data_IF_935724370441
#
_entry.id   IF_935724370441
#
_cell.length_a   1.000
_cell.length_b   1.000
_cell.length_c   1.000
_cell.angle_alpha   90.00
_cell.angle_beta   90.00
_cell.angle_gamma   90.00
#
_symmetry.space_group_name_H-M   'P 1'
#
loop_
_entity.id
_entity.type
_entity.pdbx_description
1 polymer ?
#
# COMPACT_ATOMS: atom_id res chain seq x y z
N UNK A 1 8.69 -19.00 14.84
CA UNK A 1 9.19 -17.37 15.36
C UNK A 1 7.50 -16.49 14.65
N UNK A 2 7.16 -16.30 16.02
CA UNK A 2 6.03 -15.27 15.62
C UNK A 2 7.17 -13.61 15.56
N UNK A 3 6.03 -13.23 14.84
CA UNK A 3 7.04 -11.39 14.05
C UNK A 3 6.05 -10.78 14.08
N UNK A 4 5.72 -9.47 14.03
CA UNK A 4 4.45 -8.28 13.44
C UNK A 4 5.72 -7.29 13.14
N UNK A 5 4.99 -6.60 12.02
CA UNK A 5 5.28 -5.48 11.18
C UNK A 5 4.15 -4.49 11.79
N UNK A 6 4.23 -3.02 11.96
CA UNK A 6 3.44 -1.66 11.75
C UNK A 6 3.80 -1.53 11.16
N UNK A 7 2.79 -1.10 9.87
CA UNK A 7 3.49 -0.22 8.67
C UNK A 7 2.38 0.89 9.16
N UNK A 8 3.11 2.36 9.05
CA UNK A 8 2.82 3.42 9.20
C UNK A 8 2.89 4.28 7.61
N UNK A 9 1.64 4.15 6.80
CA UNK A 9 1.23 4.61 5.66
C UNK A 9 0.47 6.22 5.78
N UNK A 10 0.67 6.67 4.72
CA UNK A 10 -0.74 8.21 4.48
C UNK A 10 -1.36 7.66 4.89
N UNK A 11 -2.64 7.06 5.14
CA UNK A 11 -3.76 7.09 5.18
C UNK A 11 -4.24 6.04 6.12
N UNK A 12 -3.44 4.93 6.29
CA UNK A 12 -3.87 3.81 7.09
C UNK A 12 -2.50 3.51 7.74
N UNK A 13 -2.30 3.34 9.50
CA UNK A 13 -1.33 2.45 10.14
C UNK A 13 -2.18 0.70 10.53
N UNK A 14 -1.36 0.12 10.21
CA UNK A 14 -1.60 -1.13 9.85
C UNK A 14 -0.85 -2.30 10.69
N UNK A 15 -1.49 -3.29 11.32
CA UNK A 15 -0.27 -4.14 12.05
C UNK A 15 -0.63 -5.81 11.59
N UNK A 16 0.42 -6.26 10.86
CA UNK A 16 0.25 -7.70 10.71
C UNK A 16 1.32 -8.72 11.83
N UNK A 17 0.62 -9.55 12.29
CA UNK A 17 1.32 -10.62 13.27
C UNK A 17 0.91 -11.86 12.33
N UNK A 18 2.42 -12.70 12.43
CA UNK A 18 2.44 -13.72 11.48
C UNK A 18 3.58 -15.06 12.59
N UNK A 19 3.17 -16.00 12.07
CA UNK A 19 4.04 -17.20 12.67
C UNK A 19 4.78 -17.36 10.91
N UNK A 20 6.39 -17.34 11.21
CA UNK A 20 7.09 -17.31 9.91
C UNK A 20 7.94 -18.76 10.58
N UNK A 21 7.04 -19.61 10.20
CA UNK A 21 7.61 -20.74 9.94
C UNK A 21 7.90 -21.54 9.21
N UNK A 22 8.98 -22.70 8.91
CA UNK A 22 9.45 -23.15 7.66
C UNK A 22 9.40 -22.20 6.23
N UNK A 23 9.87 -20.75 6.18
CA UNK A 23 9.74 -19.95 5.10
C UNK A 23 8.84 -19.98 4.68
N UNK A 24 7.17 -20.09 4.91
CA UNK A 24 6.04 -19.67 4.90
C UNK A 24 5.23 -18.57 6.70
N UNK A 25 4.85 -17.22 5.78
CA UNK A 25 3.99 -16.99 6.53
C UNK A 25 2.35 -17.17 6.70
N UNK A 26 2.64 -17.69 7.74
CA UNK A 26 1.09 -18.42 8.43
C UNK A 26 0.87 -16.75 9.20
N UNK A 27 -0.52 -15.85 8.56
CA UNK A 27 -1.21 -14.94 9.35
C UNK A 27 -1.59 -15.56 10.62
N UNK A 28 -1.80 -14.76 11.49
CA UNK A 28 -1.98 -14.89 13.04
C UNK A 28 -3.22 -13.67 13.21
N UNK A 29 -2.75 -12.36 13.35
CA UNK A 29 -4.13 -11.27 13.66
C UNK A 29 -3.38 -10.05 12.52
N UNK A 30 -4.42 -9.43 11.90
CA UNK A 30 -4.20 -8.03 11.27
C UNK A 30 -5.22 -7.02 11.51
N UNK A 31 -4.72 -5.92 11.74
CA UNK A 31 -5.59 -4.70 12.33
C UNK A 31 -5.35 -3.41 11.43
N UNK A 32 -6.09 -2.56 11.69
CA UNK A 32 -6.17 -1.82 10.73
C UNK A 32 -6.92 -0.24 11.78
N UNK A 33 -5.95 0.89 11.47
CA UNK A 33 -6.49 2.17 11.74
C UNK A 33 -6.19 3.28 11.08
N UNK A 34 -7.82 3.86 10.39
CA UNK A 34 -7.17 4.97 9.90
C UNK A 34 -6.55 6.44 10.19
N UNK A 35 -5.28 6.72 10.36
CA UNK A 35 -4.72 7.59 10.49
C UNK A 35 -4.69 9.02 9.87
N UNK A 36 -4.53 8.90 8.32
CA UNK A 36 -4.89 9.64 7.62
C UNK A 36 -3.77 11.13 7.66
N UNK A 37 -2.38 10.57 7.49
CA UNK A 37 -1.75 11.51 8.39
C UNK A 37 -1.27 12.30 6.83
N UNK A 38 -1.27 11.86 5.82
CA UNK A 38 -1.18 12.23 4.68
C UNK A 38 -2.49 13.29 3.98
N UNK A 39 -3.22 13.32 4.68
CA UNK A 39 -4.27 14.49 4.42
C UNK A 39 -3.86 15.48 5.06
N UNK A 40 -3.24 15.17 6.44
CA UNK A 40 -3.29 16.27 7.64
C UNK A 40 -1.94 16.79 7.26
N UNK A 41 -0.93 16.38 6.33
CA UNK A 41 0.15 16.55 6.11
C UNK A 41 0.23 17.80 4.91
N UNK A 42 -0.83 17.14 3.64
CA UNK A 42 -1.13 18.28 3.02
C UNK A 42 -2.03 19.11 2.90
N UNK A 43 -2.17 19.45 4.01
CA UNK A 43 -3.28 20.67 4.77
C UNK A 43 -2.38 21.80 5.39
N UNK A 44 -1.63 21.52 6.58
CA UNK A 44 -0.94 21.89 7.08
C UNK A 44 0.50 22.30 6.65
N UNK A 45 1.22 21.41 5.95
CA UNK A 45 2.79 21.37 5.73
C UNK A 45 3.78 20.70 6.93
N UNK A 46 3.13 20.47 7.30
CA UNK A 46 4.07 19.43 8.71
C UNK A 46 2.98 18.62 9.40
N UNK A 47 3.45 17.44 10.15
CA UNK A 47 2.12 16.40 10.55
C UNK A 47 1.82 17.02 11.96
N UNK A 48 0.49 17.12 11.91
CA UNK A 48 0.25 18.25 13.25
C UNK A 48 0.25 17.00 15.04
N UNK A 49 1.06 18.00 15.60
CA UNK A 49 1.29 17.47 16.76
C UNK A 49 0.27 16.53 17.59
N UNK A 50 -1.06 16.59 17.22
CA UNK A 50 -2.33 15.79 17.70
C UNK A 50 -2.18 14.64 16.72
N UNK A 51 -1.89 14.59 15.78
CA UNK A 51 -1.64 13.67 14.51
C UNK A 51 -0.23 12.36 14.93
N UNK A 52 0.40 13.01 15.15
CA UNK A 52 1.42 12.51 15.84
C UNK A 52 1.02 11.71 17.30
N UNK A 53 0.42 12.16 18.46
CA UNK A 53 -0.24 11.75 19.20
C UNK A 53 -1.14 10.41 19.06
N UNK A 54 -1.67 10.91 18.05
CA UNK A 54 -3.23 9.55 17.77
C UNK A 54 -2.37 8.50 16.97
N UNK A 55 -1.19 8.75 16.15
CA UNK A 55 -0.53 7.59 15.30
C UNK A 55 0.38 6.87 16.37
N UNK A 56 0.89 7.51 17.30
CA UNK A 56 1.62 6.76 18.75
C UNK A 56 0.62 6.15 19.01
N UNK A 57 0.07 6.55 19.49
CA UNK A 57 -0.97 5.58 20.74
C UNK A 57 -1.54 4.34 19.61
N UNK A 58 -2.06 4.59 18.37
CA UNK A 58 -2.39 3.31 17.43
C UNK A 58 -1.36 2.61 17.24
N UNK A 59 0.09 2.86 17.05
CA UNK A 59 1.35 2.03 16.92
C UNK A 59 1.53 0.92 18.55
N UNK A 60 1.16 2.16 19.47
CA UNK A 60 1.75 1.49 20.96
C UNK A 60 0.28 0.06 20.88
N UNK A 61 -0.88 0.65 20.75
CA UNK A 61 -1.78 -0.54 20.90
C UNK A 61 -1.61 -1.88 20.24
N UNK A 62 -1.42 -1.47 18.70
CA UNK A 62 -1.03 -2.14 17.93
C UNK A 62 0.12 -3.22 18.35
N UNK A 63 1.42 -2.55 18.99
CA UNK A 63 2.15 -3.31 19.68
C UNK A 63 2.04 -4.43 20.83
N UNK A 64 0.85 -3.23 21.50
CA UNK A 64 0.49 -4.50 22.62
C UNK A 64 0.08 -5.61 22.02
N UNK A 65 -1.37 -5.50 21.42
CA UNK A 65 -1.89 -7.02 20.54
C UNK A 65 -0.96 -8.01 19.92
N UNK A 66 0.05 -6.99 19.20
CA UNK A 66 1.73 -7.98 18.87
C UNK A 66 2.29 -9.00 20.15
N UNK A 67 2.18 -8.48 21.13
CA UNK A 67 2.77 -8.72 22.22
C UNK A 67 2.15 -9.78 23.23
N UNK A 68 0.48 -10.16 23.55
CA UNK A 68 -0.39 -10.74 23.62
C UNK A 68 -0.49 -11.93 22.13
N UNK A 69 -0.25 -11.76 21.47
CA UNK A 69 -0.50 -12.32 20.31
C UNK A 69 0.84 -13.78 20.05
N UNK A 70 1.55 -13.09 21.06
CA UNK A 70 3.01 -13.95 21.36
C UNK A 70 4.30 -13.15 20.36
N UNK A 71 4.46 -12.42 19.78
CA UNK A 71 5.61 -11.76 18.80
C UNK A 71 6.60 -11.64 19.54
N UNK A 72 7.63 -12.11 19.14
CA UNK A 72 8.86 -11.90 19.43
C UNK A 72 9.91 -11.30 19.41
N UNK A 73 9.41 -10.32 17.87
CA UNK A 73 10.42 -9.34 17.16
C UNK A 73 8.90 -8.22 16.74
N UNK A 74 8.75 -6.90 16.67
CA UNK A 74 7.76 -5.94 16.20
C UNK A 74 9.17 -5.06 15.76
N UNK A 75 8.44 -4.40 14.67
CA UNK A 75 9.41 -3.73 13.73
C UNK A 75 7.88 -2.57 13.15
N UNK A 76 8.20 -1.66 13.24
CA UNK A 76 7.43 -0.44 12.82
C UNK A 76 8.03 0.25 11.93
N UNK A 77 7.08 0.14 10.45
CA UNK A 77 7.51 0.84 9.67
C UNK A 77 6.67 2.03 8.71
N UNK A 78 7.78 3.51 8.21
CA UNK A 78 7.02 4.43 7.72
C UNK A 78 7.11 4.47 6.48
N UNK A 79 6.79 5.05 5.46
CA UNK A 79 6.31 5.12 3.84
C UNK A 79 6.35 6.33 3.73
N UNK A 80 5.78 6.94 2.05
CA UNK A 80 5.62 8.02 1.48
C UNK A 80 5.37 9.83 2.48
N UNK A 81 4.39 9.34 2.96
CA UNK A 81 3.84 11.27 4.18
C UNK A 81 4.87 11.28 5.14
N UNK A 82 5.16 9.97 5.47
CA UNK A 82 6.18 10.19 6.88
C UNK A 82 7.60 11.02 6.32
N UNK A 83 8.32 9.77 5.34
CA UNK A 83 9.40 10.19 4.66
C UNK A 83 9.59 11.54 4.25
N UNK A 84 8.43 12.32 3.63
CA UNK A 84 8.61 13.18 2.95
C UNK A 84 8.02 14.65 4.17
N UNK A 85 7.98 14.55 5.31
CA UNK A 85 7.40 15.25 6.34
C UNK A 85 8.54 16.16 7.41
N UNK A 86 8.55 17.27 7.20
CA UNK A 86 10.00 18.22 7.39
C UNK A 86 9.98 17.87 8.86
N UNK A 87 8.85 17.47 9.78
CA UNK A 87 8.64 17.09 11.25
C UNK A 87 8.49 15.62 11.50
N UNK A 88 9.31 14.53 10.49
CA UNK A 88 9.24 13.25 11.28
C UNK A 88 9.88 12.60 12.05
N UNK A 89 10.69 13.46 12.56
CA UNK A 89 11.65 13.04 13.98
C UNK A 89 10.61 13.05 15.24
N UNK A 90 9.82 13.96 14.98
CA UNK A 90 8.36 13.94 16.25
C UNK A 90 8.15 12.80 16.24
N UNK A 91 7.80 12.40 14.73
CA UNK A 91 6.92 11.11 14.61
C UNK A 91 7.37 10.09 15.75
N UNK A 92 8.92 9.71 14.88
CA UNK A 92 9.65 8.51 14.91
C UNK A 92 10.16 8.44 16.82
N UNK A 93 9.95 9.65 17.68
CA UNK A 93 10.32 9.89 18.99
C UNK A 93 8.74 9.45 19.79
N UNK A 94 7.98 10.12 18.80
CA UNK A 94 6.78 9.32 19.89
C UNK A 94 6.25 8.40 19.86
N UNK A 95 6.77 7.52 18.38
CA UNK A 95 6.68 6.05 18.49
C UNK A 95 7.36 5.33 19.18
N UNK A 96 8.63 5.40 19.72
CA UNK A 96 9.49 5.07 20.56
C UNK A 96 9.41 5.47 21.64
N UNK A 97 8.60 6.53 22.18
CA UNK A 97 8.12 6.81 23.59
C UNK A 97 7.21 6.01 24.12
N UNK A 98 6.09 6.02 23.10
CA UNK A 98 4.51 4.79 23.90
C UNK A 98 4.66 3.74 23.39
N UNK A 99 5.63 3.42 22.12
CA UNK A 99 5.54 2.00 21.75
C UNK A 99 6.84 1.09 21.72
N UNK A 100 7.96 1.87 22.27
CA UNK A 100 9.03 1.09 22.88
C UNK A 100 9.67 0.40 21.60
N UNK A 101 9.67 0.95 20.52
CA UNK A 101 10.51 0.60 19.60
C UNK A 101 10.71 1.24 18.51
N UNK A 102 11.68 1.57 17.65
CA UNK A 102 12.48 2.23 16.46
C UNK A 102 11.82 2.49 15.51
N UNK A 103 11.13 3.24 14.81
CA UNK A 103 10.19 3.96 13.85
C UNK A 103 11.25 3.72 12.51
N UNK A 104 11.25 2.73 11.73
CA UNK A 104 12.35 2.72 10.24
C UNK A 104 11.21 3.40 9.18
N UNK A 105 12.24 4.62 8.54
CA UNK A 105 11.96 5.44 7.63
C UNK A 105 11.87 4.91 6.50
N UNK A 106 11.19 3.75 5.35
CA UNK A 106 11.62 2.99 4.17
C UNK A 106 11.91 4.29 3.20
N UNK A 107 13.03 4.12 2.48
CA UNK A 107 12.90 4.74 0.67
C UNK A 107 12.13 4.19 -0.01
N UNK A 108 12.27 4.75 -1.11
CA UNK A 108 10.93 4.45 -2.17
C UNK A 108 11.25 3.40 -2.74
N UNK A 109 13.08 3.11 -3.03
CA UNK A 109 13.49 1.86 -3.36
C UNK A 109 13.22 0.64 -2.23
N UNK A 110 13.47 0.95 -1.05
CA UNK A 110 13.67 -0.38 -0.25
C UNK A 110 11.77 -0.58 0.30
N UNK A 111 10.61 0.29 0.01
CA UNK A 111 9.51 -0.12 -0.21
C UNK A 111 9.25 -0.58 -1.25
N UNK A 112 9.37 -0.51 -2.33
CA UNK A 112 9.32 -1.23 -3.66
C UNK A 112 9.78 -2.73 -3.79
N UNK A 113 11.30 -2.47 -3.13
CA UNK A 113 11.98 -4.26 -2.80
C UNK A 113 11.20 -5.06 -2.22
N UNK A 114 11.06 -4.43 -1.11
CA UNK A 114 9.86 -5.23 0.38
C UNK A 114 8.34 -5.31 -0.17
N UNK A 115 7.84 -4.95 -0.84
CA UNK A 115 6.88 -5.15 -1.44
C UNK A 115 6.93 -6.16 -2.56
N UNK A 116 7.54 -6.16 -3.96
CA UNK A 116 8.12 -7.08 -3.95
C UNK A 116 9.18 -8.09 -3.59
N UNK A 117 9.33 -8.66 -2.90
CA UNK A 117 9.63 -9.66 -1.89
C UNK A 117 8.25 -10.52 -1.19
N UNK A 118 7.39 -9.33 -0.39
CA UNK A 118 6.38 -9.95 -0.03
C UNK A 118 5.26 -10.59 -0.79
N UNK A 119 5.41 -10.14 -2.31
CA UNK A 119 4.25 -10.43 -3.19
C UNK A 119 4.67 -11.90 -3.90
N UNK A 120 5.60 -11.43 -4.11
CA UNK A 120 6.52 -12.61 -5.08
C UNK A 120 6.83 -14.31 -4.34
N UNK A 121 7.13 -13.84 -2.59
CA UNK A 121 7.52 -15.34 -1.67
C UNK A 121 6.02 -15.69 -0.87
N UNK A 122 5.14 -15.10 -1.24
CA UNK A 122 3.75 -15.71 -0.69
C UNK A 122 2.85 -16.06 -2.01
N UNK A 123 3.30 -15.89 -2.93
CA UNK A 123 2.41 -16.77 -4.39
C UNK A 123 2.53 -18.12 -4.03
N UNK A 124 1.27 -18.34 -4.35
CA UNK A 124 1.23 -20.15 -4.21
C UNK A 124 1.73 -20.80 -5.62
N UNK A 125 1.58 -20.31 -6.57
CA UNK A 125 2.33 -20.67 -7.93
C UNK A 125 3.46 -19.27 -8.22
N UNK A 126 4.66 -20.08 -8.33
CA UNK A 126 5.50 -19.05 -8.53
C UNK A 126 5.40 -18.66 -10.11
N UNK A 127 5.97 -17.66 -10.72
CA UNK A 127 5.96 -17.06 -11.98
C UNK A 127 7.35 -17.95 -12.91
N UNK A 128 7.26 -18.74 -13.81
CA UNK A 128 8.45 -18.74 -14.43
C UNK A 128 9.15 -17.58 -15.14
N UNK A 129 8.75 -16.45 -15.30
CA UNK A 129 9.85 -15.19 -15.23
C UNK A 129 9.73 -14.01 -14.82
N UNK A 130 9.98 -12.69 -15.71
CA UNK A 130 9.98 -11.64 -14.84
C UNK A 130 8.60 -11.14 -14.17
N UNK A 131 8.54 -10.59 -13.47
CA UNK A 131 7.21 -10.31 -12.96
C UNK A 131 7.43 -8.91 -12.24
N UNK A 132 6.46 -8.04 -12.93
CA UNK A 132 5.75 -6.76 -12.16
C UNK A 132 5.09 -7.20 -11.04
N UNK A 133 5.45 -6.45 -10.26
CA UNK A 133 4.50 -6.26 -8.64
C UNK A 133 4.29 -4.55 -8.53
N UNK A 134 2.97 -4.06 -8.11
CA UNK A 134 2.69 -2.83 -8.46
C UNK A 134 1.85 -2.56 -7.09
N UNK A 135 2.50 -1.69 -6.25
CA UNK A 135 1.64 -1.24 -4.60
C UNK A 135 1.12 -0.06 -4.97
N UNK A 136 0.34 -0.32 -5.26
CA UNK A 136 -0.77 1.34 -4.52
C UNK A 136 -1.21 1.84 -3.79
N UNK A 137 -0.34 2.38 -2.71
CA UNK A 137 -0.43 2.82 -1.24
C UNK A 137 -1.53 4.16 -1.74
N UNK A 138 -1.30 5.07 -0.62
CA UNK A 138 -2.51 6.15 -0.06
C UNK A 138 -1.66 7.28 -0.68
N UNK A 139 -0.11 7.25 -0.39
CA UNK A 139 0.35 8.76 -0.84
C UNK A 139 1.87 8.08 -2.01
N UNK A 140 1.92 7.55 -2.38
CA UNK A 140 3.15 6.30 -3.31
C UNK A 140 2.26 5.75 -4.11
N UNK A 141 3.10 5.27 -5.31
CA UNK A 141 2.73 3.76 -6.18
C UNK A 141 4.61 3.61 -6.23
N UNK A 142 4.60 2.44 -5.85
CA UNK A 142 5.49 1.23 -6.34
C UNK A 142 5.84 0.48 -7.41
N UNK A 143 6.75 0.31 -8.17
CA UNK A 143 6.68 -0.35 -9.38
C UNK A 143 7.77 -0.85 -9.26
N UNK A 144 8.14 -2.49 -9.49
CA UNK A 144 9.04 -3.02 -9.02
C UNK A 144 9.03 -4.30 -10.43
N UNK A 145 10.36 -4.87 -11.26
CA UNK A 145 10.33 -5.73 -12.10
C UNK A 145 11.33 -6.52 -11.69
N UNK A 146 11.03 -8.13 -11.73
CA UNK A 146 12.09 -8.90 -10.87
C UNK A 146 12.21 -10.46 -11.45
N UNK A 147 12.81 -11.22 -10.92
CA UNK A 147 12.22 -12.71 -10.61
C UNK A 147 11.68 -13.19 -9.76
N UNK A 148 10.77 -13.86 -9.51
CA UNK A 148 10.24 -14.06 -8.09
C UNK A 148 11.29 -14.90 -7.10
N UNK A 149 11.94 -16.20 -7.94
CA UNK A 149 13.54 -16.06 -7.02
C UNK A 149 14.62 -15.42 -7.09
N UNK A 150 14.51 -14.57 -6.93
CA UNK A 150 15.66 -13.62 -7.60
C UNK A 150 15.99 -11.91 -7.42
N UNK A 151 16.68 -11.41 -7.44
CA UNK A 151 16.89 -10.05 -7.61
C UNK A 151 15.85 -9.26 -8.36
N UNK A 152 15.26 -8.46 -7.42
CA UNK A 152 14.91 -7.19 -8.07
C UNK A 152 15.30 -6.45 -9.01
N UNK A 153 14.98 -6.66 -10.52
CA UNK A 153 16.13 -5.94 -11.75
C UNK A 153 15.65 -4.38 -11.60
N UNK A 154 14.70 -3.73 -11.18
CA UNK A 154 14.05 -2.59 -11.67
C UNK A 154 13.48 -2.16 -10.26
N UNK A 155 13.14 -0.80 -9.88
CA UNK A 155 12.11 -0.24 -9.38
C UNK A 155 12.56 1.55 -9.30
N UNK A 156 10.86 1.99 -9.41
CA UNK A 156 10.57 3.22 -9.29
C UNK A 156 9.84 3.75 -8.48
N UNK A 157 9.82 4.51 -7.41
CA UNK A 157 8.49 5.15 -6.35
C UNK A 157 8.14 6.39 -6.74
N UNK A 158 6.74 6.51 -7.37
CA UNK A 158 6.22 7.40 -8.02
C UNK A 158 5.28 8.20 -6.63
N UNK A 159 5.22 9.86 -6.38
CA UNK A 159 4.72 10.43 -5.19
C UNK A 159 3.09 10.78 -5.94
N UNK A 160 2.32 9.81 -6.50
CA UNK A 160 1.04 9.57 -6.63
C UNK A 160 0.37 8.27 -5.91
N UNK A 161 -0.73 8.30 -4.61
CA UNK A 161 -0.63 7.14 -4.57
C UNK A 161 -2.86 7.71 -4.60
N UNK A 162 -3.73 6.92 -4.46
CA UNK A 162 -5.07 6.45 -4.59
C UNK A 162 -5.70 7.65 -3.04
N UNK A 163 -5.29 8.01 -2.23
CA UNK A 163 -5.27 8.53 -1.07
C UNK A 163 -5.08 10.73 -1.45
N UNK A 164 -3.43 10.73 -1.73
CA UNK A 164 -3.15 12.19 -2.71
C UNK A 164 -3.74 12.58 -3.83
N UNK A 165 -4.23 11.36 -4.66
CA UNK A 165 -4.71 11.69 -6.13
C UNK A 165 -6.54 12.33 -5.79
N UNK A 166 -6.99 11.17 -5.10
CA UNK A 166 -8.90 11.31 -4.00
C UNK A 166 -8.62 12.64 -3.98
N UNK A 167 -7.59 13.21 -2.24
CA UNK A 167 -7.76 14.37 -1.48
C UNK A 167 -7.49 15.56 -2.65
N UNK A 168 -6.68 15.72 -3.86
CA UNK A 168 -6.57 16.41 -5.14
C UNK A 168 -7.80 16.87 -5.65
N UNK A 169 -8.54 15.96 -6.09
CA UNK A 169 -8.85 15.62 -7.17
C UNK A 169 -10.82 15.49 -7.41
N UNK A 170 -10.95 13.91 -6.14
CA UNK A 170 -12.23 13.89 -6.27
C UNK A 170 -12.76 14.47 -4.86
N UNK A 171 -14.01 15.69 -5.48
CA UNK A 171 -15.10 16.05 -4.01
C UNK A 171 -16.55 15.52 -4.42
N UNK A 172 -16.87 14.89 -5.72
CA UNK A 172 -18.15 14.21 -5.61
C UNK A 172 -18.28 13.02 -5.27
N UNK A 173 -19.57 12.66 -4.87
CA UNK A 173 -20.16 11.41 -4.49
C UNK A 173 -21.36 11.16 -4.89
N UNK A 174 -21.45 10.91 -6.13
CA UNK A 174 -20.25 9.68 -6.64
C UNK A 174 -19.10 11.07 -7.57
N UNK A 175 -17.91 10.91 -8.04
CA UNK A 175 -17.14 11.67 -8.73
C UNK A 175 -17.32 11.98 -10.10
N UNK A 176 -17.59 12.96 -10.51
CA UNK A 176 -17.76 13.48 -11.87
C UNK A 176 -16.96 12.95 -12.88
N UNK A 177 -17.50 12.83 -13.94
CA UNK A 177 -16.47 12.53 -15.41
C UNK A 177 -15.31 13.35 -15.49
N UNK A 178 -15.33 15.08 -15.00
CA UNK A 178 -14.14 16.03 -14.94
C UNK A 178 -13.22 15.69 -13.80
N UNK A 179 -13.79 15.47 -13.10
CA UNK A 179 -12.61 15.15 -11.91
C UNK A 179 -11.98 13.96 -11.97
N UNK A 180 -12.82 12.61 -12.90
CA UNK A 180 -11.73 11.25 -12.96
C UNK A 180 -10.89 11.87 -13.99
N UNK A 181 -10.99 12.46 -15.02
CA UNK A 181 -10.22 12.83 -16.15
C UNK A 181 -9.10 13.52 -15.64
N UNK A 182 -9.58 14.62 -14.83
CA UNK A 182 -7.92 15.11 -13.84
C UNK A 182 -7.13 14.56 -13.73
N UNK A 183 -7.46 13.53 -12.78
CA UNK A 183 -6.87 12.07 -12.25
C UNK A 183 -6.51 11.23 -13.21
N UNK A 184 -6.88 10.78 -14.27
CA UNK A 184 -6.36 9.89 -15.72
C UNK A 184 -5.20 11.23 -16.07
N UNK A 185 -5.14 12.71 -16.38
CA UNK A 185 -4.02 13.12 -17.07
C UNK A 185 -2.85 13.46 -16.02
N UNK A 186 -3.55 13.51 -14.73
CA UNK A 186 -2.12 13.85 -13.46
C UNK A 186 -1.21 11.92 -13.69
N UNK A 187 -2.29 11.38 -13.66
CA UNK A 187 -1.36 9.74 -13.54
C UNK A 187 -0.49 9.51 -14.88
N UNK A 188 -1.27 10.03 -15.96
CA UNK A 188 -0.58 9.32 -17.73
C UNK A 188 0.12 10.30 -17.95
N UNK A 189 0.52 11.76 -17.16
CA UNK A 189 1.69 12.65 -17.00
C UNK A 189 2.46 12.17 -16.49
N UNK A 190 2.27 11.67 -14.98
CA UNK A 190 3.56 10.79 -14.33
C UNK A 190 4.25 10.29 -14.36
N UNK A 191 3.96 8.94 -15.64
CA UNK A 191 4.28 7.65 -16.32
C UNK A 191 4.85 7.90 -17.42
N UNK A 192 4.48 9.31 -17.99
CA UNK A 192 5.01 9.39 -19.30
C UNK A 192 6.54 9.85 -19.75
N UNK A 193 7.31 8.93 -20.80
CA UNK A 193 8.40 8.50 -21.08
C UNK A 193 9.04 7.35 -19.65
N UNK A 194 8.11 6.43 -18.87
CA UNK A 194 8.87 5.53 -18.22
C UNK A 194 8.81 4.09 -19.19
N UNK A 195 10.16 3.82 -19.21
CA UNK A 195 10.36 2.50 -20.00
C UNK A 195 10.37 1.12 -18.89
N UNK A 196 9.72 0.54 -17.97
CA UNK A 196 9.97 -0.48 -17.37
C UNK A 196 10.69 -1.51 -18.08
N UNK A 197 11.28 -2.64 -17.48
CA UNK A 197 12.49 -3.68 -18.43
C UNK A 197 10.69 -4.91 -18.34
N UNK A 198 10.62 -5.63 -19.71
CA UNK A 198 9.44 -6.17 -19.83
C UNK A 198 9.19 -7.17 -18.71
N UNK A 199 7.56 -7.74 -18.78
CA UNK A 199 7.68 -8.59 -17.81
C UNK A 199 6.67 -9.38 -18.28
N UNK A 200 6.79 -10.92 -18.18
CA UNK A 200 5.63 -11.74 -18.30
C UNK A 200 4.17 -11.13 -17.54
N UNK A 201 4.25 -11.26 -16.08
CA UNK A 201 3.07 -10.97 -15.60
C UNK A 201 3.19 -9.91 -14.86
N UNK A 202 2.30 -9.19 -14.44
CA UNK A 202 2.06 -7.85 -13.54
C UNK A 202 0.84 -8.44 -12.44
N UNK A 203 1.03 -8.31 -11.71
CA UNK A 203 0.40 -8.29 -9.81
C UNK A 203 0.71 -7.15 -9.08
N UNK A 204 -1.16 -6.35 -9.03
CA UNK A 204 -1.55 -5.50 -7.84
C UNK A 204 -1.47 -6.13 -6.29
N UNK A 205 -0.83 -5.37 -5.75
CA UNK A 205 -0.65 -5.97 -4.22
C UNK A 205 -0.84 -4.56 -3.16
N UNK A 206 -1.33 -4.66 -1.86
CA UNK A 206 -1.47 -3.71 -1.14
C UNK A 206 -2.76 -3.88 -0.80
N UNK A 207 -3.39 -2.60 -0.03
CA UNK A 207 -4.72 -1.96 -0.09
C UNK A 207 -5.57 -1.77 -0.81
N UNK A 208 -5.13 -1.08 -1.90
CA UNK A 208 -6.14 -0.58 -2.61
C UNK A 208 -6.59 -2.01 -3.49
N UNK A 209 -5.61 -2.98 -4.19
CA UNK A 209 -5.67 -4.24 -4.69
C UNK A 209 -6.80 -4.54 -4.03
N UNK A 210 -6.22 -5.08 -2.51
CA UNK A 210 -7.31 -5.80 -1.89
C UNK A 210 -8.54 -5.56 -1.84
N UNK A 211 -8.64 -4.14 -1.71
CA UNK A 211 -10.24 -3.71 -1.79
C UNK A 211 -11.10 -4.15 -3.36
N UNK A 212 -10.21 -4.06 -3.96
CA UNK A 212 -10.66 -4.05 -5.86
C UNK A 212 -10.87 -5.43 -5.64
N UNK A 213 -10.14 -6.13 -5.13
CA UNK A 213 -10.78 -7.92 -5.07
C UNK A 213 -12.21 -7.93 -4.88
N UNK A 214 -12.86 -7.50 -3.90
CA UNK A 214 -14.08 -7.58 -3.70
C UNK A 214 -15.23 -6.87 -4.14
N UNK A 215 -14.43 -5.97 -5.39
CA UNK A 215 -15.72 -4.97 -5.91
C UNK A 215 -15.33 -6.18 -7.17
N UNK A 216 -14.09 -6.11 -7.74
CA UNK A 216 -14.12 -6.69 -9.24
C UNK A 216 -13.70 -7.87 -9.34
N UNK A 217 -13.18 -8.78 -8.37
CA UNK A 217 -12.68 -9.99 -8.20
C UNK A 217 -11.05 -10.04 -8.20
N UNK A 218 -10.30 -11.07 -8.77
CA UNK A 218 -8.78 -11.34 -8.73
C UNK A 218 -7.95 -10.46 -10.30
N UNK A 219 -8.72 -10.74 -10.99
CA UNK A 219 -8.10 -10.54 -12.39
C UNK A 219 -8.77 -8.81 -12.82
N UNK A 220 -7.79 -7.50 -13.07
CA UNK A 220 -8.07 -6.49 -13.67
C UNK A 220 -7.26 -6.58 -14.87
N UNK A 221 -8.73 -6.79 -15.87
CA UNK A 221 -8.28 -6.38 -17.08
C UNK A 221 -8.91 -5.38 -17.48
N UNK A 222 -8.39 -4.63 -18.88
CA UNK A 222 -9.05 -3.33 -18.71
C UNK A 222 -10.35 -3.22 -18.69
N UNK A 223 -11.17 -4.01 -19.53
CA UNK A 223 -12.63 -4.33 -19.05
C UNK A 223 -13.53 -3.92 -17.71
N UNK A 224 -12.16 -4.78 -17.15
CA UNK A 224 -12.49 -4.70 -15.19
C UNK A 224 -12.32 -3.88 -14.87
N UNK A 225 -11.13 -3.27 -15.12
CA UNK A 225 -10.75 -1.50 -14.56
C UNK A 225 -12.13 -0.51 -15.61
N UNK A 226 -12.58 -0.49 -16.29
CA UNK A 226 -13.52 0.18 -17.02
C UNK A 226 -14.49 0.14 -16.81
N UNK A 227 -15.26 -1.06 -15.90
CA UNK A 227 -16.57 -1.64 -15.29
C UNK A 227 -16.44 -1.06 -13.67
N UNK A 228 -15.31 -1.34 -12.90
CA UNK A 228 -14.57 -0.32 -11.73
C UNK A 228 -15.07 1.15 -11.93
N UNK A 229 -14.65 1.74 -12.46
CA UNK A 229 -14.70 2.95 -12.68
C UNK A 229 -16.21 3.13 -12.99
N UNK A 230 -17.00 2.83 -13.40
CA UNK A 230 -18.51 3.30 -14.05
C UNK A 230 -19.36 2.86 -12.88
N UNK A 231 -18.97 1.61 -12.17
CA UNK A 231 -19.88 1.59 -10.68
C UNK A 231 -19.50 2.79 -10.05
N UNK A 232 -18.22 3.34 -9.51
CA UNK A 232 -17.60 4.47 -8.54
C UNK A 232 -18.48 5.78 -9.05
N UNK A 233 -18.08 5.63 -10.34
CA UNK A 233 -19.27 6.96 -10.60
C UNK A 233 -20.02 7.52 -10.97
N UNK A 234 -20.93 6.27 -10.90
CA UNK A 234 -22.82 6.26 -11.04
C UNK A 234 -23.24 5.52 -9.71
N UNK A 235 -22.68 5.36 -8.59
CA UNK A 235 -23.20 4.41 -7.12
C UNK A 235 -22.64 5.66 -5.90
N UNK A 236 -23.38 5.88 -4.99
CA UNK A 236 -22.56 6.78 -4.10
C UNK A 236 -21.91 5.82 -3.27
N UNK A 237 -20.68 6.70 -2.73
CA UNK A 237 -20.21 5.97 -1.60
C UNK A 237 -20.63 5.00 -0.59
N UNK A 238 -21.48 5.30 0.35
CA UNK A 238 -22.37 4.72 1.22
C UNK A 238 -22.85 3.11 0.61
N UNK A 239 -23.59 3.31 -0.55
CA UNK A 239 -24.44 1.90 -1.28
C UNK A 239 -23.15 1.07 -1.76
N UNK A 240 -21.95 1.59 -2.58
CA UNK A 240 -20.64 0.78 -2.81
C UNK A 240 -19.98 -0.17 -1.50
N UNK A 241 -20.29 1.34 -0.69
CA UNK A 241 -19.45 0.71 0.47
C UNK A 241 -20.13 -0.87 1.85
N UNK A 242 -21.50 -0.41 1.51
CA UNK A 242 -22.37 -1.22 1.87
C UNK A 242 -22.67 -2.76 1.36
N UNK A 243 -22.73 -2.36 -0.40
CA UNK A 243 -22.54 -3.73 -1.03
C UNK A 243 -21.72 -4.68 -1.21
N UNK A 244 -20.45 -4.05 -1.09
CA UNK A 244 -19.12 -4.77 -1.08
C UNK A 244 -18.48 -4.78 0.39
N UNK A 245 -19.33 -4.86 1.30
CA UNK A 245 -18.47 -4.54 2.69
C UNK A 245 -17.57 -4.25 2.88
N UNK A 246 -17.33 -2.79 2.35
CA UNK A 246 -15.86 -2.22 2.46
C UNK A 246 -16.11 -0.64 3.23
N UNK A 247 -15.24 -0.60 3.92
CA UNK A 247 -15.09 1.30 4.40
C UNK A 247 -14.88 2.03 3.34
N UNK A 248 -15.96 3.09 3.68
CA UNK A 248 -16.48 4.09 2.86
C UNK A 248 -15.13 4.73 2.43
N UNK A 249 -14.28 5.23 3.94
CA UNK A 249 -13.09 5.69 3.11
C UNK A 249 -12.39 4.91 2.35
N UNK A 250 -12.49 3.56 2.53
CA UNK A 250 -11.96 3.08 1.55
C UNK A 250 -12.43 3.29 0.16
N UNK A 251 -13.61 3.15 -0.18
CA UNK A 251 -14.56 3.52 -1.41
C UNK A 251 -13.96 4.74 -2.35
N UNK A 252 -14.02 5.62 -1.11
CA UNK A 252 -13.63 6.85 -1.60
C UNK A 252 -12.56 7.23 -2.74
N UNK A 253 -11.53 6.26 -2.01
CA UNK A 253 -10.12 5.70 -3.13
C UNK A 253 -9.65 5.70 -3.86
N UNK A 254 -10.82 4.57 -4.22
CA UNK A 254 -10.81 3.53 -5.27
C UNK A 254 -11.05 3.88 -6.33
N UNK A 255 -11.63 5.20 -7.11
CA UNK A 255 -11.64 5.45 -8.52
C UNK A 255 -10.13 6.16 -8.70
N UNK A 256 -9.62 6.53 -8.04
CA UNK A 256 -8.03 7.10 -8.09
C UNK A 256 -7.32 5.83 -8.19
N UNK A 257 -6.98 4.97 -7.14
CA UNK A 257 -6.86 3.58 -7.26
C UNK A 257 -7.01 2.83 -8.61
N UNK A 258 -8.00 2.72 -9.29
CA UNK A 258 -8.33 2.22 -10.87
C UNK A 258 -7.65 2.71 -11.48
N UNK A 259 -7.43 4.19 -11.89
CA UNK A 259 -7.00 4.63 -12.64
C UNK A 259 -5.36 4.82 -12.49
N UNK A 260 -4.88 4.67 -11.68
CA UNK A 260 -3.46 4.50 -11.28
C UNK A 260 -2.87 2.59 -12.03
N UNK A 261 -3.80 1.74 -11.20
CA UNK A 261 -3.39 0.27 -11.76
C UNK A 261 -3.74 0.38 -13.69
N UNK A 262 -4.83 1.32 -13.80
CA UNK A 262 -5.09 0.85 -15.39
C UNK A 262 -4.31 2.03 -16.46
N UNK A 263 -3.22 2.78 -15.97
CA UNK A 263 -2.16 3.54 -17.14
C UNK A 263 -0.80 2.70 -16.05
N UNK A 264 -0.57 1.62 -15.42
CA UNK A 264 0.47 0.45 -15.02
C UNK A 264 0.12 -0.52 -15.89
N UNK A 265 -1.04 -0.47 -16.42
CA UNK A 265 -1.79 -1.70 -16.88
C UNK A 265 -1.13 -1.34 -18.66
N UNK A 266 -1.57 -0.50 -18.78
CA UNK A 266 -1.65 -0.09 -20.41
C UNK A 266 -0.06 0.47 -20.63
N UNK A 267 1.08 0.74 -19.46
CA UNK A 267 2.22 0.98 -19.45
C UNK A 267 3.08 -0.62 -19.85
N UNK A 268 2.73 -1.42 -18.84
CA UNK A 268 3.44 -2.92 -19.05
C UNK A 268 2.57 -3.60 -20.08
N UNK A 269 1.60 -3.12 -21.10
CA UNK A 269 1.04 -3.98 -21.86
C UNK A 269 0.60 -5.44 -21.31
N UNK A 270 -0.13 -5.37 -20.13
CA UNK A 270 -0.63 -6.72 -19.82
C UNK A 270 -1.72 -6.30 -18.56
N UNK A 271 -2.41 -6.83 -18.54
CA UNK A 271 -3.52 -7.37 -17.48
C UNK A 271 -3.07 -7.23 -15.90
N UNK A 272 -3.17 -6.94 -14.84
CA UNK A 272 -3.23 -6.94 -13.71
C UNK A 272 -3.92 -8.42 -13.12
N UNK A 273 -3.14 -9.16 -12.38
CA UNK A 273 -3.93 -10.12 -10.82
C UNK A 273 -3.36 -9.43 -10.20
N UNK A 274 -4.32 -9.66 -8.96
CA UNK A 274 -4.18 -9.27 -7.36
C UNK A 274 -3.59 -10.71 -6.72
N UNK A 275 -2.33 -10.09 -6.20
CA UNK A 275 -2.01 -11.17 -5.39
C UNK A 275 -2.20 -11.10 -3.71
N UNK A 276 -1.79 -11.80 -3.03
CA UNK A 276 -1.40 -11.73 -1.44
C UNK A 276 0.04 -11.44 -1.27
N UNK A 277 0.40 -10.84 -0.21
CA UNK A 277 1.43 -10.38 0.01
C UNK A 277 1.55 -8.57 -0.06
N UNK A 278 2.67 -8.48 0.28
CA UNK A 278 2.95 -6.45 0.03
C UNK A 278 3.94 -6.54 1.24
N UNK A 279 4.14 -5.34 1.20
CA UNK A 279 5.14 -4.40 2.34
C UNK A 279 5.74 -4.92 3.45
N UNK A 280 4.09 -5.48 4.32
CA UNK A 280 4.54 -5.92 5.82
C UNK A 280 5.14 -7.48 5.75
N UNK A 281 4.62 -8.54 4.47
CA UNK A 281 4.84 -9.44 4.44
C UNK A 281 6.43 -10.05 3.91
N UNK A 282 6.52 -8.76 3.10
CA UNK A 282 8.07 -8.54 2.81
C UNK A 282 8.98 -7.91 3.49
N UNK A 283 8.76 -7.36 4.87
CA UNK A 283 9.48 -6.93 5.92
C UNK A 283 9.06 -8.22 7.06
N UNK A 284 8.32 -8.97 7.23
CA UNK A 284 8.43 -9.98 7.91
C UNK A 284 9.48 -11.02 7.44
N UNK A 285 8.89 -11.26 6.12
CA UNK A 285 10.71 -12.12 5.77
C UNK A 285 11.57 -12.15 5.71
N UNK A 286 12.05 -10.68 5.61
CA UNK A 286 13.58 -10.13 5.57
C UNK A 286 14.19 -10.10 7.26
N UNK A 287 12.94 -9.80 8.13
CA UNK A 287 13.57 -10.02 9.79
C UNK A 287 13.39 -11.20 9.65
N UNK A 288 12.88 -12.57 9.67
CA UNK A 288 13.55 -13.63 9.78
C UNK A 288 14.50 -14.68 9.31
N UNK A 289 14.85 -13.86 8.08
CA UNK A 289 16.26 -14.48 7.58
C UNK A 289 17.82 -13.27 8.29
N UNK A 290 17.00 -12.49 9.38
CA UNK A 290 18.23 -11.87 9.83
C UNK A 290 18.10 -10.48 9.28
N UNK A 291 17.76 -9.91 7.94
CA UNK A 291 18.36 -8.70 7.40
C UNK A 291 18.06 -7.78 7.62
N UNK A 292 18.79 -6.93 7.75
CA UNK A 292 18.34 -5.72 8.72
C UNK A 292 18.07 -4.95 7.53
N UNK A 293 16.73 -3.90 7.89
CA UNK A 293 15.66 -3.28 6.98
C UNK A 293 16.73 -1.90 6.28
N UNK A 294 17.26 -1.58 4.67
CA UNK A 294 18.17 -0.68 4.87
C UNK A 294 17.73 0.88 4.51
#
# INVERSE_FOLDING_TARGET
MICACIDIGSNTTRLLVADAGNGQLRELVTQRAFTRIGKSLASSGSIPPAKIEETADVVATQAKVAREVGAEQIVAVATAAIRHAPNREALEDAVREAGGMALEVLSGEEEARLSFVGATRTMLQPSDGTIAVIDVGGGSTELAVGKPDGDMAWSASFRIGSGFLADSYLRGDPPSVDELEKVRTHVTGTFEGLEPPPAREAVAVGGTATSLRRLLGAELSHETLERGIRVLSTTPIADVASRFELDAERVRLLPAGILVLEAISDLLALPLRIARGGLREGVLLELVEGRKLA
#
